data_IF_066253146175
#
_entry.id   IF_066253146175
#
_cell.length_a   1.000
_cell.length_b   1.000
_cell.length_c   1.000
_cell.angle_alpha   90.00
_cell.angle_beta   90.00
_cell.angle_gamma   90.00
#
_symmetry.space_group_name_H-M   'P 1'
#
loop_
_entity.id
_entity.type
_entity.pdbx_description
1 polymer ?
#
# COMPACT_ATOMS: atom_id res chain seq x y z
N UNK A 1 -1.74 8.29 17.76
CA UNK A 1 -0.05 7.92 17.66
C UNK A 1 -0.26 6.64 16.87
N UNK A 2 0.36 6.45 15.73
CA UNK A 2 0.43 5.07 14.59
C UNK A 2 0.82 4.17 15.38
N UNK A 3 0.42 3.41 16.30
CA UNK A 3 0.98 1.35 16.60
C UNK A 3 1.24 0.53 15.56
N UNK A 4 1.86 -0.34 15.81
CA UNK A 4 2.10 -1.20 15.09
C UNK A 4 0.93 -2.23 14.82
N UNK A 5 0.27 -2.34 15.57
CA UNK A 5 -1.21 -3.17 15.53
C UNK A 5 -2.45 -2.46 14.44
N UNK A 6 -2.59 -0.72 15.13
CA UNK A 6 -3.15 0.34 14.16
C UNK A 6 -2.65 -0.45 12.92
N UNK A 7 -1.51 -0.57 12.50
CA UNK A 7 -0.68 -0.43 11.05
C UNK A 7 -0.95 -1.14 10.28
N UNK A 8 -0.75 -2.67 10.73
CA UNK A 8 -1.24 -3.84 10.61
C UNK A 8 -2.86 -4.24 10.26
N UNK A 9 -3.32 -3.40 10.84
CA UNK A 9 -5.38 -3.60 10.89
C UNK A 9 -5.11 -2.49 9.15
N UNK A 10 -4.76 -1.47 9.24
CA UNK A 10 -5.19 -0.79 8.31
C UNK A 10 -4.31 -1.00 7.09
N UNK A 11 -3.13 -2.08 6.81
CA UNK A 11 -2.88 -2.51 5.62
C UNK A 11 -3.69 -3.93 5.86
N UNK A 12 -4.27 -4.93 6.28
CA UNK A 12 -5.17 -5.99 6.07
C UNK A 12 -6.47 -5.31 5.62
N UNK A 13 -6.90 -4.40 5.92
CA UNK A 13 -7.77 -3.46 5.30
C UNK A 13 -7.37 -3.05 3.79
N UNK A 14 -6.39 -2.39 3.74
CA UNK A 14 -6.21 -2.19 2.56
C UNK A 14 -5.82 -3.13 1.67
N UNK A 15 -4.98 -4.21 1.89
CA UNK A 15 -5.24 -5.32 1.08
C UNK A 15 -6.52 -6.03 0.47
N UNK A 16 -7.25 -6.36 1.45
CA UNK A 16 -8.44 -7.19 1.00
C UNK A 16 -9.15 -6.09 -0.17
N UNK A 17 -9.28 -4.44 0.36
CA UNK A 17 -9.79 -3.64 -0.44
C UNK A 17 -8.88 -3.69 -2.02
N UNK A 18 -7.95 -4.13 -2.31
CA UNK A 18 -7.17 -4.21 -3.71
C UNK A 18 -7.64 -5.10 -4.02
N UNK A 19 -7.46 -5.94 -3.40
CA UNK A 19 -7.96 -7.58 -4.44
C UNK A 19 -9.26 -7.40 -4.65
N UNK A 20 -10.34 -6.94 -4.11
CA UNK A 20 -11.43 -6.69 -4.42
C UNK A 20 -12.00 -5.99 -5.75
N UNK A 21 -11.19 -4.56 -5.27
CA UNK A 21 -11.19 -3.45 -6.16
C UNK A 21 -10.46 -3.57 -7.85
N UNK A 22 -9.53 -4.64 -7.56
CA UNK A 22 -8.89 -4.84 -8.46
C UNK A 22 -9.55 -5.94 -9.85
N UNK A 23 -10.07 -7.19 -9.20
CA UNK A 23 -11.09 -7.70 -9.83
C UNK A 23 -12.65 -6.94 -10.45
N UNK A 24 -13.09 -6.03 -9.79
CA UNK A 24 -13.78 -5.07 -9.89
C UNK A 24 -14.09 -3.91 -11.42
N UNK A 25 -11.96 -3.28 -11.00
CA UNK A 25 -11.88 -2.77 -11.82
C UNK A 25 -11.37 -3.31 -13.72
N UNK A 26 -11.20 -4.94 -13.09
CA UNK A 26 -10.87 -5.72 -14.57
C UNK A 26 -12.69 -5.95 -15.39
N UNK A 27 -13.46 -6.00 -14.55
CA UNK A 27 -14.93 -5.93 -15.21
C UNK A 27 -15.54 -5.06 -15.76
N UNK A 28 -15.16 -3.65 -15.36
CA UNK A 28 -15.20 -2.41 -16.13
C UNK A 28 -14.29 -1.76 -16.46
N UNK A 29 -13.27 -2.10 -17.31
CA UNK A 29 -12.25 -1.61 -17.81
C UNK A 29 -12.67 -1.76 -19.05
N UNK A 30 -12.92 -0.49 -19.59
CA UNK A 30 -12.88 0.42 -21.16
C UNK A 30 -11.94 -0.01 -22.04
N UNK A 31 -12.42 -0.74 -22.92
CA UNK A 31 -11.34 -1.56 -24.10
C UNK A 31 -10.76 0.25 -24.82
N UNK A 32 -9.20 0.35 -24.40
CA UNK A 32 -8.88 1.41 -25.23
C UNK A 32 -8.13 0.80 -26.69
N UNK A 33 -8.68 0.90 -27.62
CA UNK A 33 -8.75 0.40 -28.92
C UNK A 33 -7.10 0.68 -29.84
N UNK A 34 -6.27 1.94 -28.75
CA UNK A 34 -5.30 2.11 -29.37
C UNK A 34 -4.44 2.53 -29.02
N UNK A 35 -4.03 2.27 -26.73
CA UNK A 35 -2.89 2.42 -25.85
C UNK A 35 -1.87 1.11 -25.75
N UNK A 36 -0.64 1.49 -26.77
CA UNK A 36 0.20 0.73 -25.72
C UNK A 36 0.56 0.73 -24.51
N UNK A 37 -0.15 -0.10 -23.88
CA UNK A 37 -0.36 -0.60 -22.30
C UNK A 37 1.29 -0.29 -21.81
N UNK A 38 1.71 0.83 -21.24
CA UNK A 38 2.56 1.21 -20.27
C UNK A 38 3.26 0.44 -19.24
N UNK A 39 3.44 -1.28 -19.16
CA UNK A 39 3.05 -1.98 -18.10
C UNK A 39 4.67 -1.63 -17.55
N UNK A 40 4.58 -0.99 -16.47
CA UNK A 40 6.01 -0.74 -15.44
C UNK A 40 5.90 -1.66 -14.34
N UNK A 41 6.41 -2.42 -13.78
CA UNK A 41 5.92 -3.12 -12.49
C UNK A 41 6.58 -2.10 -11.24
N UNK A 42 5.81 -2.00 -10.72
CA UNK A 42 6.10 -1.09 -9.55
C UNK A 42 7.05 -1.95 -8.75
N UNK A 43 7.89 -1.67 -7.53
CA UNK A 43 8.71 -2.14 -6.48
C UNK A 43 7.61 -2.39 -5.36
N UNK A 44 6.33 -1.62 -4.63
CA UNK A 44 5.58 -1.46 -4.20
C UNK A 44 3.94 -1.84 -4.61
N UNK A 45 3.48 -2.58 -4.04
CA UNK A 45 1.79 -3.11 -4.07
C UNK A 45 0.98 -1.81 -3.56
N UNK A 46 0.01 -2.09 -4.16
CA UNK A 46 -1.07 -0.95 -4.55
C UNK A 46 -1.76 -0.61 -2.39
N UNK A 47 -1.55 -1.84 -2.19
CA UNK A 47 -1.88 -2.25 -0.43
C UNK A 47 -0.81 -1.33 0.18
N UNK A 48 0.52 -1.38 0.12
CA UNK A 48 1.65 -0.75 0.83
C UNK A 48 1.01 0.40 0.60
N UNK A 49 1.19 1.22 -0.46
CA UNK A 49 0.60 2.60 -1.20
C UNK A 49 -0.35 3.53 -0.19
N UNK A 50 -1.27 2.31 -0.47
CA UNK A 50 -2.63 2.83 0.18
C UNK A 50 -2.03 3.15 1.76
N UNK A 51 -1.52 1.76 2.48
CA UNK A 51 -1.36 2.08 3.89
C UNK A 51 -0.55 3.00 4.38
N UNK A 52 0.61 3.57 3.11
CA UNK A 52 1.38 4.51 3.66
C UNK A 52 0.75 5.80 3.93
N UNK A 53 -0.10 6.24 2.67
CA UNK A 53 -1.15 7.29 2.74
C UNK A 53 -2.45 7.44 3.99
N UNK A 54 -2.71 6.38 4.10
CA UNK A 54 -3.68 6.98 5.39
C UNK A 54 -2.74 6.43 6.70
N UNK A 55 -2.04 6.08 6.98
CA UNK A 55 -0.78 6.00 7.88
C UNK A 55 0.03 7.61 8.37
N UNK A 56 0.00 8.43 6.81
CA UNK A 56 1.00 9.27 6.90
C UNK A 56 -0.64 10.80 7.57
N UNK A 57 -1.66 10.50 7.38
CA UNK A 57 -3.13 11.37 7.40
C UNK A 57 -3.28 11.27 8.90
N UNK A 58 -3.14 9.88 9.42
CA UNK A 58 -3.32 9.51 10.46
C UNK A 58 -2.42 9.87 11.90
N UNK A 59 -0.78 10.46 11.36
CA UNK A 59 0.18 10.48 12.40
C UNK A 59 0.16 11.92 12.34
N UNK A 60 -0.54 13.13 11.55
CA UNK A 60 -0.56 14.55 11.49
C UNK A 60 0.77 14.86 11.21
N UNK A 61 1.25 14.16 10.68
CA UNK A 61 2.69 14.69 9.93
C UNK A 61 2.84 15.75 8.92
N UNK A 62 3.83 16.50 9.34
CA UNK A 62 3.96 18.07 8.33
C UNK A 62 4.13 17.87 7.16
N UNK A 63 4.67 17.04 6.79
CA UNK A 63 5.81 17.11 5.53
C UNK A 63 5.66 15.49 5.23
N UNK A 64 4.95 15.35 4.20
CA UNK A 64 5.24 13.72 3.78
C UNK A 64 6.74 13.00 3.73
N UNK A 65 7.37 14.20 2.94
CA UNK A 65 9.54 13.36 2.56
C UNK A 65 9.72 12.87 4.14
N UNK A 66 9.33 13.91 4.98
CA UNK A 66 10.01 13.22 6.43
C UNK A 66 9.01 12.14 7.01
N UNK A 67 7.38 11.52 6.79
CA UNK A 67 7.08 10.49 7.41
C UNK A 67 7.86 9.72 6.32
N UNK A 68 8.05 9.64 4.97
CA UNK A 68 8.65 8.68 4.36
C UNK A 68 9.75 8.11 5.30
N UNK A 69 11.08 9.24 4.73
CA UNK A 69 12.07 8.69 5.38
C UNK A 69 12.20 8.43 6.49
N UNK A 70 11.23 8.63 7.73
CA UNK A 70 11.21 8.10 8.89
C UNK A 70 10.90 6.91 9.55
N UNK A 71 9.66 6.59 8.84
CA UNK A 71 8.96 5.83 9.14
C UNK A 71 8.89 4.70 8.27
N UNK A 72 8.36 4.76 6.64
CA UNK A 72 8.30 3.65 5.99
C UNK A 72 9.62 3.07 5.59
N UNK A 73 10.59 4.32 5.41
CA UNK A 73 12.52 3.45 5.30
C UNK A 73 12.37 2.36 6.69
N UNK A 74 11.97 2.52 7.95
CA UNK A 74 12.33 1.80 9.00
C UNK A 74 11.42 0.61 8.75
N UNK A 75 9.92 0.86 8.72
CA UNK A 75 8.97 -0.28 8.24
C UNK A 75 9.04 -0.98 7.15
N UNK A 76 9.87 -0.89 6.03
CA UNK A 76 10.17 -1.30 4.94
C UNK A 76 10.57 -2.76 5.36
N UNK A 77 11.69 -2.71 6.33
CA UNK A 77 11.93 -3.79 7.20
C UNK A 77 11.27 -4.48 7.93
N UNK A 78 10.42 -4.01 8.74
CA UNK A 78 9.50 -4.87 9.75
C UNK A 78 8.61 -5.42 8.92
N UNK A 79 7.77 -4.60 7.96
CA UNK A 79 6.72 -5.26 6.77
C UNK A 79 7.18 -6.73 6.19
N UNK A 80 8.19 -6.18 5.39
CA UNK A 80 8.61 -7.35 4.82
C UNK A 80 9.32 -8.93 5.46
N UNK A 81 10.02 -8.73 6.78
CA UNK A 81 9.80 -9.44 8.17
C UNK A 81 8.65 -9.81 8.81
N UNK A 82 7.75 -9.20 8.95
CA UNK A 82 6.24 -9.60 9.10
C UNK A 82 5.58 -10.41 8.31
N UNK A 83 5.44 -9.98 7.09
CA UNK A 83 4.56 -10.63 5.80
C UNK A 83 5.58 -12.36 5.90
N UNK A 84 6.70 -12.02 5.76
CA UNK A 84 7.45 -13.21 5.54
C UNK A 84 7.51 -14.08 6.90
N UNK A 85 6.96 -13.69 7.77
CA UNK A 85 6.39 -14.06 9.38
C UNK A 85 5.28 -14.73 9.35
N UNK A 86 4.35 -14.24 8.54
CA UNK A 86 3.14 -14.63 8.58
C UNK A 86 2.60 -15.57 7.41
N UNK A 87 3.51 -15.48 6.25
CA UNK A 87 3.12 -16.60 5.00
C UNK A 87 4.40 -17.99 5.28
N UNK A 88 4.81 -18.06 6.71
CA UNK A 88 5.52 -19.55 6.96
C UNK A 88 4.88 -19.73 8.00
#
# INVERSE_FOLDING_TARGET
>A
MLTPDKLTEIFCMADDFCKEFDLEVQKHQVEALDKKSYYRPSRMSESEIMTILIGFHFGTFRNFKQYYLFYVQMLGIVLSLYVSKITT
#
